data_IF_524087595369
#
_entry.id   IF_524087595369
#
_cell.length_a   1.000
_cell.length_b   1.000
_cell.length_c   1.000
_cell.angle_alpha   90.00
_cell.angle_beta   90.00
_cell.angle_gamma   90.00
#
_symmetry.space_group_name_H-M   'P 1'
#
loop_
_entity.id
_entity.type
_entity.pdbx_description
1 polymer ?
#
# COMPACT_ATOMS: atom_id res chain seq x y z
N UNK A 1 -18.93 -2.12 -1.25
CA UNK A 1 -18.20 -3.22 -1.41
C UNK A 1 -16.93 -2.21 -2.22
N UNK A 2 -15.59 -2.15 -1.36
CA UNK A 2 -14.36 -1.80 -1.85
C UNK A 2 -13.34 -2.80 -1.86
N UNK A 3 -11.98 -2.38 -2.48
CA UNK A 3 -10.94 -2.81 -2.46
C UNK A 3 -9.58 -1.91 -2.00
N UNK A 4 -8.73 -2.54 -0.95
CA UNK A 4 -7.34 -1.67 -1.62
C UNK A 4 -6.18 -2.72 -1.89
N UNK A 5 -5.58 -1.94 -3.05
CA UNK A 5 -3.97 -3.04 -3.78
C UNK A 5 -3.31 -2.29 -2.96
N UNK A 6 -2.45 -2.59 -1.83
CA UNK A 6 -1.05 -2.38 -1.43
C UNK A 6 0.06 -2.54 -2.47
N UNK A 7 1.24 -1.60 -2.04
CA UNK A 7 1.90 -2.23 -3.42
C UNK A 7 2.89 -2.57 -2.02
N UNK A 8 4.51 -2.39 -2.17
CA UNK A 8 5.46 -3.31 -1.33
C UNK A 8 5.24 -2.53 0.21
N UNK A 9 5.06 -3.99 0.94
CA UNK A 9 4.36 -3.41 2.33
C UNK A 9 5.62 -3.83 3.99
N UNK A 10 5.99 -3.04 4.07
CA UNK A 10 6.92 -3.96 5.61
C UNK A 10 6.30 -4.98 6.28
N UNK A 11 6.63 -6.27 5.96
CA UNK A 11 6.21 -7.50 6.33
C UNK A 11 7.27 -8.12 6.32
N UNK A 12 6.71 -9.80 7.38
CA UNK A 12 8.12 -10.70 7.61
C UNK A 12 8.62 -11.49 6.04
N UNK A 13 7.49 -10.92 4.79
CA UNK A 13 7.39 -11.60 3.64
C UNK A 13 8.81 -10.53 2.74
N UNK A 14 9.08 -9.58 2.99
CA UNK A 14 10.05 -8.47 2.78
C UNK A 14 11.29 -9.16 3.41
N UNK A 15 11.71 -9.81 4.33
CA UNK A 15 13.03 -10.52 4.77
C UNK A 15 13.47 -11.61 3.81
N UNK A 16 12.32 -11.66 3.13
CA UNK A 16 13.09 -12.93 1.98
C UNK A 16 13.36 -12.57 0.55
N UNK A 17 13.45 -11.52 0.04
CA UNK A 17 13.47 -10.63 -0.99
C UNK A 17 14.87 -9.77 -0.91
N UNK A 18 15.82 -10.39 -1.72
CA UNK A 18 17.39 -10.10 -2.04
C UNK A 18 17.65 -7.95 -1.89
N UNK A 19 18.71 -7.54 -0.91
CA UNK A 19 18.41 -6.04 -0.65
C UNK A 19 18.77 -5.68 -1.97
N UNK A 20 19.39 -6.13 -2.68
CA UNK A 20 20.08 -5.48 -4.21
C UNK A 20 18.38 -5.62 -5.05
N UNK A 21 17.43 -5.83 -4.73
CA UNK A 21 16.03 -6.18 -5.17
C UNK A 21 15.14 -4.82 -4.57
N UNK A 22 15.72 -5.42 -3.57
CA UNK A 22 14.87 -3.95 -2.29
C UNK A 22 15.15 -2.47 -2.77
N UNK A 23 16.44 -2.52 -2.96
CA UNK A 23 17.09 -1.10 -3.08
C UNK A 23 16.46 -0.88 -4.92
N UNK A 24 16.21 -1.40 -5.84
CA UNK A 24 15.49 -1.47 -7.34
C UNK A 24 14.25 -1.19 -6.95
N UNK A 25 13.38 -1.88 -6.05
CA UNK A 25 11.60 -1.40 -5.42
C UNK A 25 11.80 0.04 -4.94
N UNK A 26 12.80 0.56 -4.17
CA UNK A 26 13.14 1.61 -3.67
C UNK A 26 13.11 3.02 -4.63
N UNK A 27 13.80 2.90 -5.55
CA UNK A 27 13.99 3.52 -6.79
C UNK A 27 12.95 3.83 -7.33
N UNK A 28 12.39 2.67 -7.98
CA UNK A 28 11.10 2.74 -8.48
C UNK A 28 9.63 3.19 -7.42
N UNK A 29 9.75 3.79 -6.64
CA UNK A 29 8.80 3.84 -5.42
C UNK A 29 9.24 5.74 -5.65
N UNK A 30 8.34 6.71 -6.34
CA UNK A 30 8.54 7.87 -6.04
C UNK A 30 8.43 8.71 -4.25
N UNK A 31 7.85 7.77 -3.06
CA UNK A 31 7.73 8.12 -1.97
C UNK A 31 8.70 7.53 -1.44
N UNK A 32 10.12 6.72 -2.51
CA UNK A 32 11.09 5.89 -1.54
C UNK A 32 11.10 5.31 -0.01
N UNK A 33 10.47 4.79 0.26
CA UNK A 33 9.96 3.94 0.74
C UNK A 33 8.74 3.00 0.66
N UNK A 34 9.07 1.53 1.69
CA UNK A 34 7.99 0.86 1.64
C UNK A 34 7.05 1.32 2.22
N UNK A 35 5.64 0.47 2.01
CA UNK A 35 4.80 0.96 3.09
C UNK A 35 4.67 0.22 4.30
N UNK A 36 4.08 0.72 5.25
CA UNK A 36 3.72 0.17 6.26
C UNK A 36 2.20 -0.87 6.68
N UNK A 37 2.34 -1.81 7.54
CA UNK A 37 0.99 -2.42 7.72
C UNK A 37 0.20 -1.10 8.68
N UNK A 38 0.93 -0.13 9.15
CA UNK A 38 -0.20 1.05 9.76
C UNK A 38 -0.35 1.64 8.35
N UNK A 39 0.22 2.03 7.75
CA UNK A 39 -0.62 2.67 6.05
C UNK A 39 -1.58 2.05 5.81
N UNK A 40 -1.89 0.57 5.58
CA UNK A 40 -2.86 0.15 5.08
C UNK A 40 -4.19 -0.11 6.50
N UNK A 41 -4.00 -0.17 7.49
CA UNK A 41 -4.50 -0.42 8.76
C UNK A 41 -5.51 1.11 8.47
N UNK A 42 -4.65 2.31 8.31
CA UNK A 42 -5.30 3.51 8.12
C UNK A 42 -6.34 3.82 7.14
N UNK A 43 -5.73 3.07 5.94
CA UNK A 43 -6.46 3.45 4.90
C UNK A 43 -8.13 2.62 5.37
N UNK A 44 -8.00 1.41 5.06
CA UNK A 44 -8.85 0.53 5.61
C UNK A 44 -9.77 0.78 6.62
N UNK A 45 -9.42 1.15 7.93
CA UNK A 45 -10.03 1.94 8.87
C UNK A 45 -11.03 2.85 8.18
N UNK A 46 -10.31 3.91 7.31
CA UNK A 46 -11.39 4.92 7.06
C UNK A 46 -12.43 4.59 6.01
N UNK A 47 -12.03 3.44 5.17
CA UNK A 47 -13.18 2.87 3.94
C UNK A 47 -14.14 2.06 5.11
N UNK A 48 -13.96 1.42 6.12
CA UNK A 48 -14.87 1.12 7.12
C UNK A 48 -15.94 2.20 8.16
N UNK A 49 -15.26 3.37 8.14
CA UNK A 49 -16.02 4.69 8.55
C UNK A 49 -17.42 4.94 8.03
N UNK A 50 -18.12 5.59 8.62
CA UNK A 50 -19.30 5.72 8.13
C UNK A 50 -19.38 6.99 7.12
N UNK A 51 -18.39 7.72 6.90
CA UNK A 51 -17.86 9.47 5.89
C UNK A 51 -18.00 8.74 4.41
N UNK A 52 -17.47 7.29 4.69
CA UNK A 52 -17.38 6.42 3.09
C UNK A 52 -18.65 5.88 2.61
N UNK A 53 -19.64 6.09 3.25
CA UNK A 53 -21.10 5.41 3.51
C UNK A 53 -21.90 5.18 1.62
N UNK A 54 -21.23 6.08 1.29
CA UNK A 54 -21.56 6.06 -0.37
C UNK A 54 -20.65 5.77 -1.63
N UNK A 55 -19.76 5.46 -1.23
CA UNK A 55 -18.38 4.62 -1.59
C UNK A 55 -18.55 3.19 -1.92
N UNK A 56 -18.88 2.86 -2.91
CA UNK A 56 -18.56 1.59 -3.35
C UNK A 56 -18.04 1.35 -5.07
N UNK A 57 -17.72 -0.16 -4.86
CA UNK A 57 -17.05 -0.40 -6.37
C UNK A 57 -15.52 -0.06 -6.52
N UNK A 58 -14.86 0.95 -5.70
CA UNK A 58 -13.88 1.63 -5.45
C UNK A 58 -12.45 0.25 -5.71
N UNK A 59 -11.56 0.59 -5.91
CA UNK A 59 -10.08 0.21 -6.12
C UNK A 59 -9.20 1.18 -5.54
N UNK A 60 -8.91 1.10 -4.76
CA UNK A 60 -8.19 2.33 -3.66
C UNK A 60 -6.17 1.69 -3.67
N UNK A 61 -5.71 2.11 -4.89
CA UNK A 61 -3.63 1.58 -5.12
C UNK A 61 -3.17 2.89 -3.59
N UNK A 62 -2.42 1.99 -2.95
CA UNK A 62 -1.92 2.25 -1.74
C UNK A 62 -0.42 1.49 -2.05
N UNK A 63 0.27 2.13 -2.93
CA UNK A 63 1.98 1.45 -3.51
C UNK A 63 2.91 3.02 -3.54
N UNK A 64 2.80 3.86 -2.78
CA UNK A 64 3.81 5.22 -2.52
C UNK A 64 3.71 5.71 -4.19
N UNK A 65 3.10 5.64 -5.04
CA UNK A 65 2.83 6.07 -6.37
C UNK A 65 3.70 4.95 -7.50
N UNK A 66 3.94 3.85 -7.15
CA UNK A 66 4.85 2.54 -7.86
C UNK A 66 3.79 2.92 -9.15
N UNK A 67 2.47 2.54 -9.09
CA UNK A 67 1.53 2.12 -10.58
C UNK A 67 1.47 3.53 -11.80
N UNK A 68 2.21 4.73 -11.18
CA UNK A 68 1.96 5.91 -12.03
C UNK A 68 3.33 6.16 -12.81
#
# INVERSE_FOLDING_TARGET
>A
VNAVAPGFIETEMMNGIPEELQKKYLEAIPEKRFGTVQDVANVVGQLCSDDFSYMTGQVLVLDGGLSL
#
